data_IF_857879766581
#
_entry.id   IF_857879766581
#
_cell.length_a   1.000
_cell.length_b   1.000
_cell.length_c   1.000
_cell.angle_alpha   90.00
_cell.angle_beta   90.00
_cell.angle_gamma   90.00
#
_symmetry.space_group_name_H-M   'P 1'
#
loop_
_entity.id
_entity.type
_entity.pdbx_description
1 polymer ?
#
# COMPACT_ATOMS: atom_id res chain seq x y z
N UNK A 1 -36.13 -9.45 16.31
CA UNK A 1 -34.40 -9.32 16.16
C UNK A 1 -33.80 -9.94 15.19
N UNK A 2 -34.14 -8.71 13.76
CA UNK A 2 -32.45 -8.26 13.81
C UNK A 2 -30.97 -9.01 13.51
N UNK A 3 -30.27 -9.20 12.06
CA UNK A 3 -30.91 -8.62 10.88
C UNK A 3 -29.81 -9.41 10.10
N UNK A 4 -29.67 -9.67 8.76
CA UNK A 4 -28.77 -10.38 8.06
C UNK A 4 -28.21 -9.07 7.52
N UNK A 5 -26.60 -9.41 7.49
CA UNK A 5 -25.45 -8.73 6.87
C UNK A 5 -24.85 -9.07 5.90
N UNK A 6 -25.17 -8.40 4.81
CA UNK A 6 -23.71 -8.43 4.06
C UNK A 6 -24.14 -9.21 2.58
N UNK A 7 -25.54 -9.15 2.33
CA UNK A 7 -25.67 -9.75 0.84
C UNK A 7 -24.84 -8.43 -0.32
N UNK A 8 -23.75 -8.54 -0.32
CA UNK A 8 -22.94 -7.72 -2.03
C UNK A 8 -22.36 -8.37 -2.38
N UNK A 9 -23.02 -9.27 -3.94
CA UNK A 9 -21.80 -9.62 -5.14
C UNK A 9 -23.45 -9.64 -5.25
N UNK A 10 -23.65 -9.19 -6.65
CA UNK A 10 -24.30 -9.29 -8.04
C UNK A 10 -24.46 -7.86 -8.79
N UNK A 11 -24.11 -8.21 -9.62
CA UNK A 11 -24.75 -7.07 -10.88
C UNK A 11 -24.16 -6.10 -11.53
N UNK A 12 -24.07 -6.45 -13.03
CA UNK A 12 -23.55 -5.39 -14.13
C UNK A 12 -22.04 -5.18 -14.08
N UNK A 13 -21.21 -5.83 -15.61
CA UNK A 13 -21.95 -5.81 -17.13
C UNK A 13 -21.37 -6.55 -17.78
N UNK A 14 -21.80 -7.12 -18.95
CA UNK A 14 -20.90 -8.02 -20.00
C UNK A 14 -20.55 -6.69 -20.67
N UNK A 15 -19.25 -6.30 -20.11
CA UNK A 15 -18.49 -5.41 -20.88
C UNK A 15 -17.93 -6.24 -22.19
N UNK A 16 -18.15 -5.71 -23.30
CA UNK A 16 -17.45 -5.58 -24.26
C UNK A 16 -15.97 -5.63 -23.96
N UNK A 17 -14.84 -6.90 -24.70
CA UNK A 17 -13.40 -6.35 -23.98
C UNK A 17 -12.67 -5.27 -25.10
N UNK A 18 -12.75 -4.02 -24.61
CA UNK A 18 -12.09 -2.92 -25.07
C UNK A 18 -10.84 -3.54 -24.41
N UNK A 19 -9.52 -3.70 -25.19
CA UNK A 19 -8.17 -4.44 -25.24
C UNK A 19 -7.66 -3.34 -24.19
N UNK A 20 -7.65 -3.81 -22.50
CA UNK A 20 -6.61 -2.88 -21.70
C UNK A 20 -5.37 -3.41 -22.22
N UNK A 21 -4.72 -2.44 -21.89
CA UNK A 21 -3.19 -2.69 -21.46
C UNK A 21 -2.71 -2.92 -20.27
N UNK A 22 -2.68 -4.26 -19.89
CA UNK A 22 -1.90 -4.74 -18.40
C UNK A 22 -0.63 -3.82 -18.06
N UNK A 23 -0.77 -3.60 -16.89
CA UNK A 23 0.60 -3.11 -16.38
C UNK A 23 1.03 -4.01 -15.31
N UNK A 24 1.82 -3.95 -14.36
CA UNK A 24 2.27 -4.83 -13.72
C UNK A 24 2.90 -3.67 -12.12
N UNK A 25 2.09 -3.56 -11.04
CA UNK A 25 2.68 -2.51 -10.41
C UNK A 25 3.91 -2.92 -9.61
N UNK A 26 4.92 -1.83 -9.13
CA UNK A 26 6.03 -2.21 -8.50
C UNK A 26 6.29 -1.40 -7.23
N UNK A 27 6.64 -2.36 -6.65
CA UNK A 27 6.50 -1.70 -4.84
C UNK A 27 8.35 -1.16 -4.45
N UNK A 28 8.26 0.42 -4.81
CA UNK A 28 9.67 0.39 -3.87
C UNK A 28 9.93 1.16 -2.76
N UNK A 29 10.53 0.99 -1.70
CA UNK A 29 11.19 1.16 -0.40
C UNK A 29 12.69 1.70 -0.18
N UNK A 30 12.66 3.03 0.04
CA UNK A 30 13.94 3.77 -0.20
C UNK A 30 14.23 3.54 1.44
N UNK A 31 13.66 3.15 2.48
CA UNK A 31 14.30 2.55 3.78
C UNK A 31 14.20 1.56 3.68
N UNK A 32 15.28 0.35 4.52
CA UNK A 32 15.34 -1.20 4.07
C UNK A 32 14.57 -1.68 5.26
N UNK A 33 14.35 -0.94 6.40
CA UNK A 33 13.57 -1.64 7.53
C UNK A 33 12.14 -0.23 8.03
N UNK A 34 10.93 -0.17 8.24
CA UNK A 34 10.14 0.73 8.87
C UNK A 34 10.48 0.93 10.52
N UNK A 35 10.76 1.90 10.88
CA UNK A 35 10.62 1.61 12.20
C UNK A 35 8.90 1.97 12.86
N UNK A 36 8.61 1.05 14.44
CA UNK A 36 7.21 1.85 14.65
C UNK A 36 6.94 3.05 14.90
N UNK A 37 5.99 3.67 14.84
CA UNK A 37 5.92 5.17 14.95
C UNK A 37 6.21 6.09 13.91
N UNK A 38 7.34 6.03 12.99
CA UNK A 38 7.29 6.90 12.21
C UNK A 38 7.11 6.95 10.47
N UNK A 39 6.79 7.95 9.89
CA UNK A 39 6.79 8.07 8.99
C UNK A 39 7.32 7.06 7.43
N UNK A 40 6.86 5.61 7.33
CA UNK A 40 7.64 4.87 6.16
C UNK A 40 6.95 5.60 4.80
N UNK A 41 8.06 5.74 3.77
CA UNK A 41 7.61 5.84 2.55
C UNK A 41 7.79 4.76 1.59
N UNK A 42 6.56 5.03 0.97
CA UNK A 42 6.24 3.65 -0.16
C UNK A 42 6.28 4.27 -1.95
N UNK A 43 6.62 3.82 -2.72
CA UNK A 43 7.05 4.22 -4.28
C UNK A 43 5.97 3.03 -4.66
N UNK A 44 5.04 3.47 -5.81
CA UNK A 44 4.18 2.26 -6.31
C UNK A 44 4.91 3.23 -7.59
N UNK A 45 5.10 2.43 -8.99
CA UNK A 45 5.33 2.64 -9.96
C UNK A 45 4.75 1.40 -10.66
N UNK A 46 4.75 1.54 -12.09
CA UNK A 46 4.49 0.35 -13.38
C UNK A 46 6.01 -0.34 -13.74
N UNK A 47 6.03 -0.93 -14.52
CA UNK A 47 7.27 -1.82 -14.80
C UNK A 47 8.28 -1.14 -15.52
N UNK A 48 7.61 0.14 -16.22
CA UNK A 48 8.72 1.02 -17.02
C UNK A 48 8.81 2.27 -16.67
N UNK A 49 8.97 2.23 -14.76
CA UNK A 49 9.05 3.36 -13.63
C UNK A 49 8.48 4.52 -13.81
N UNK A 50 7.53 4.07 -14.47
CA UNK A 50 6.42 5.35 -14.28
C UNK A 50 5.79 5.48 -12.95
N UNK A 51 5.60 6.96 -12.38
CA UNK A 51 5.16 6.41 -11.10
C UNK A 51 3.38 6.32 -11.27
N UNK A 52 2.66 6.00 -10.32
CA UNK A 52 1.22 5.47 -10.02
C UNK A 52 0.55 6.45 -9.34
N UNK A 53 -0.06 7.24 -9.86
CA UNK A 53 -1.33 7.89 -8.87
C UNK A 53 -2.29 7.36 -8.41
N UNK A 54 -2.83 7.83 -7.37
CA UNK A 54 -4.49 6.72 -6.77
C UNK A 54 -3.87 5.53 -6.45
N UNK A 55 -3.02 4.75 -6.42
CA UNK A 55 -2.93 3.55 -5.83
C UNK A 55 -2.67 3.46 -4.85
N UNK A 56 -3.92 2.51 -4.13
CA UNK A 56 -4.39 1.92 -3.06
C UNK A 56 -2.80 1.25 -2.40
N UNK A 57 -2.29 1.87 -1.15
CA UNK A 57 -1.42 0.91 -0.66
C UNK A 57 -1.85 0.22 0.68
N UNK A 58 -1.73 -0.62 0.95
CA UNK A 58 -2.47 -1.44 2.00
C UNK A 58 -1.87 -2.58 3.27
N UNK A 59 -1.78 -2.42 4.14
CA UNK A 59 -1.31 -3.36 5.28
C UNK A 59 -2.30 -3.48 6.50
N UNK A 60 -2.58 -4.73 6.65
CA UNK A 60 -3.26 -4.75 7.94
C UNK A 60 -4.63 -3.84 7.63
N UNK A 61 -4.67 -2.74 8.82
CA UNK A 61 -6.15 -1.54 8.83
C UNK A 61 -4.99 -0.56 8.44
N UNK A 62 -3.91 -0.36 7.91
CA UNK A 62 -3.69 0.67 7.50
C UNK A 62 -3.77 0.87 5.93
N UNK A 63 -4.00 1.83 5.11
CA UNK A 63 -4.29 2.14 3.64
C UNK A 63 -3.78 3.61 3.88
N UNK A 64 -3.22 3.98 2.54
CA UNK A 64 -3.12 5.15 2.35
C UNK A 64 -3.51 5.04 0.47
N UNK A 65 -3.20 6.43 -0.01
CA UNK A 65 -2.90 6.44 -1.37
C UNK A 65 -2.00 7.42 -2.19
N UNK A 66 -1.55 6.65 -2.88
CA UNK A 66 -0.50 7.58 -3.44
C UNK A 66 -0.53 8.94 -4.27
N UNK A 67 0.17 9.75 -4.58
CA UNK A 67 -0.52 11.40 -4.76
C UNK A 67 0.53 10.97 -6.08
N UNK A 68 0.70 11.66 -7.20
CA UNK A 68 0.55 12.14 -8.46
C UNK A 68 2.46 12.09 -8.62
N UNK A 69 3.01 11.78 -7.47
CA UNK A 69 4.65 11.15 -7.59
C UNK A 69 4.21 10.05 -7.84
N UNK A 70 3.64 9.15 -7.46
CA UNK A 70 3.92 7.80 -7.25
C UNK A 70 3.92 7.40 -5.47
N UNK A 71 4.21 8.45 -4.66
CA UNK A 71 4.49 8.22 -3.21
C UNK A 71 3.39 8.36 -2.02
N UNK A 72 3.41 7.60 -1.31
CA UNK A 72 2.77 7.42 -0.32
C UNK A 72 3.07 7.06 0.91
N UNK A 73 2.73 7.58 2.27
CA UNK A 73 3.51 7.29 3.52
C UNK A 73 2.60 6.24 4.54
N UNK A 74 3.37 5.25 5.15
CA UNK A 74 2.67 4.42 6.23
C UNK A 74 3.10 4.27 7.34
N UNK A 75 2.16 4.48 8.39
CA UNK A 75 2.73 4.31 10.02
C UNK A 75 2.00 3.14 11.01
N UNK A 76 3.46 2.39 11.03
CA UNK A 76 2.96 0.93 11.81
C UNK A 76 2.87 1.26 12.92
N UNK A 77 2.12 0.84 13.82
CA UNK A 77 1.42 0.90 15.03
C UNK A 77 2.61 -0.48 16.19
N UNK A 78 2.87 -1.59 15.73
CA UNK A 78 3.24 -2.81 16.06
C UNK A 78 4.91 -3.24 15.32
N UNK A 79 5.54 -3.35 15.46
CA UNK A 79 6.73 -4.41 14.79
C UNK A 79 6.68 -5.84 14.54
N UNK A 80 7.13 -6.30 13.80
CA UNK A 80 7.09 -7.83 13.05
C UNK A 80 7.01 -7.39 11.72
N UNK A 81 6.64 -8.82 11.00
CA UNK A 81 6.24 -8.88 9.50
C UNK A 81 5.29 -8.46 8.97
N UNK A 82 5.28 -7.52 8.36
CA UNK A 82 3.96 -7.02 7.44
C UNK A 82 3.88 -7.26 5.68
N UNK A 83 3.26 -7.64 5.63
CA UNK A 83 2.55 -7.51 4.39
C UNK A 83 1.83 -6.25 3.71
N UNK A 84 2.42 -5.39 2.92
CA UNK A 84 2.39 -4.57 2.14
C UNK A 84 2.04 -4.62 0.65
N UNK A 85 0.58 -5.00 0.17
CA UNK A 85 -0.15 -4.79 -1.25
C UNK A 85 -0.01 -3.35 -1.64
N UNK A 86 -0.22 -2.98 -3.16
CA UNK A 86 -0.29 -1.63 -3.80
C UNK A 86 -1.09 -2.26 -4.62
N UNK A 87 -2.32 -2.22 -4.88
CA UNK A 87 -3.51 -2.07 -6.25
C UNK A 87 -3.89 -0.95 -6.53
N UNK A 88 -4.56 -0.77 -7.99
CA UNK A 88 -5.20 0.24 -8.57
C UNK A 88 -6.72 -0.03 -9.25
N UNK A 89 -7.08 0.82 -9.37
CA UNK A 89 -8.49 0.46 -9.97
C UNK A 89 -8.37 0.55 -11.53
N UNK A 90 -9.11 -0.48 -12.16
CA UNK A 90 -8.43 -0.49 -13.70
C UNK A 90 -9.66 0.47 -14.07
N UNK A 91 -9.27 1.34 -15.32
CA UNK A 91 -9.60 2.16 -16.25
C UNK A 91 -9.98 1.42 -17.50
N UNK A 92 -10.65 2.16 -18.00
CA UNK A 92 -11.05 2.42 -19.78
C UNK A 92 -10.35 1.52 -20.66
N UNK A 93 -8.81 1.70 -20.35
CA UNK A 93 -7.31 1.68 -20.94
C UNK A 93 -6.90 0.92 -20.68
N UNK A 94 -6.19 0.84 -19.35
CA UNK A 94 -5.50 0.28 -18.39
C UNK A 94 -6.15 -0.70 -17.25
N UNK A 95 -5.79 -2.07 -17.15
CA UNK A 95 -5.84 -2.40 -16.10
C UNK A 95 -4.25 -2.81 -15.25
N UNK A 96 -4.23 -2.99 -13.72
CA UNK A 96 -3.19 -2.98 -13.24
C UNK A 96 -3.02 -4.71 -12.51
N UNK A 97 -1.60 -4.96 -12.59
CA UNK A 97 -1.96 -6.23 -11.99
C UNK A 97 -1.34 -5.92 -10.14
N UNK A 98 -2.03 -6.30 -8.92
CA UNK A 98 -1.32 -5.61 -8.07
C UNK A 98 -0.04 -6.19 -7.84
N UNK A 99 0.25 -5.78 -6.49
CA UNK A 99 2.27 -6.24 -5.70
C UNK A 99 1.78 -6.23 -4.69
N UNK A 100 2.88 -7.39 -4.04
CA UNK A 100 3.00 -7.68 -2.84
C UNK A 100 4.55 -7.96 -2.21
N UNK A 101 4.86 -7.26 -1.06
CA UNK A 101 5.92 -6.83 -0.23
C UNK A 101 5.71 -7.64 0.90
N UNK A 102 6.68 -8.09 1.22
CA UNK A 102 6.76 -8.29 3.20
C UNK A 102 8.01 -7.19 3.63
N UNK A 103 8.06 -7.09 4.35
CA UNK A 103 8.54 -5.73 4.76
C UNK A 103 8.51 -6.60 6.86
N UNK A 104 9.87 -5.94 7.12
CA UNK A 104 10.35 -6.38 9.14
C UNK A 104 10.41 -4.69 9.49
N UNK A 105 9.29 -4.51 10.36
CA UNK A 105 9.33 -3.78 11.02
C UNK A 105 9.72 -3.82 12.45
N UNK A 106 10.46 -2.61 12.74
CA UNK A 106 11.43 -2.59 13.81
C UNK A 106 10.56 -2.01 14.85
N UNK A 107 11.02 -2.24 15.69
CA UNK A 107 10.63 -1.62 17.24
C UNK A 107 10.96 0.35 17.34
N UNK A 108 10.26 0.95 17.59
CA UNK A 108 11.32 2.17 17.79
C UNK A 108 12.23 1.92 19.16
N UNK A 109 13.41 2.82 18.56
CA UNK A 109 14.20 2.59 19.63
C UNK A 109 14.05 3.40 20.87
N UNK A 110 14.48 2.76 22.23
CA UNK A 110 14.62 3.54 23.38
C UNK A 110 14.70 4.93 22.96
N UNK A 111 14.03 5.46 23.49
CA UNK A 111 14.38 6.97 23.51
C UNK A 111 15.82 7.08 24.63
N UNK A 112 17.10 7.14 23.87
CA UNK A 112 17.46 7.41 24.90
C UNK A 112 17.38 8.71 25.84
N UNK A 113 17.31 7.96 27.09
CA UNK A 113 17.13 8.88 28.33
C UNK A 113 18.76 9.75 28.48
N UNK A 114 18.86 10.79 28.10
CA UNK A 114 20.12 11.67 28.07
C UNK A 114 20.14 11.31 30.09
N UNK A 115 21.34 10.71 30.10
CA UNK A 115 22.00 10.17 31.21
C UNK A 115 22.11 11.33 31.69
N UNK A 116 21.11 12.42 32.07
CA UNK A 116 22.09 13.17 33.51
C UNK A 116 22.61 12.92 34.47
N UNK A 117 24.26 12.50 33.60
CA UNK A 117 25.21 12.53 35.10
C UNK A 117 25.52 13.93 35.71
N UNK A 118 24.57 13.74 36.81
CA UNK A 118 25.14 15.16 37.43
C UNK A 118 26.64 15.43 37.66
#
# INVERSE_FOLDING_TARGET
MSRLVGRWFLLWAVVRPSMRIVRSLLLATPNREPTVGEPFRVRVTDELGRPIADAVVESGSIVARTGGNGWCRLRFRSPGYRTVCASREATERVAFEPVRATLRVVPAGRPTLSRRLG
#
